data_IF_838551759669
#
_entry.id   IF_838551759669
#
_cell.length_a   1.000
_cell.length_b   1.000
_cell.length_c   1.000
_cell.angle_alpha   90.00
_cell.angle_beta   90.00
_cell.angle_gamma   90.00
#
_symmetry.space_group_name_H-M   'P 1'
#
loop_
_entity.id
_entity.type
_entity.pdbx_description
1 polymer ?
#
# COMPACT_ATOMS: atom_id res chain seq x y z
N UNK A 1 11.86 -3.04 -1.63
CA UNK A 1 10.90 -2.81 -0.64
C UNK A 1 10.32 -1.27 -1.15
N UNK A 2 11.40 -0.37 -1.23
CA UNK A 2 10.97 0.73 -2.01
C UNK A 2 10.50 0.83 -3.25
N UNK A 3 11.10 -0.08 -4.42
CA UNK A 3 10.65 -0.24 -5.79
C UNK A 3 8.79 -0.93 -5.60
N UNK A 4 8.87 -1.56 -4.76
CA UNK A 4 7.37 -2.00 -4.63
C UNK A 4 6.60 -1.35 -4.78
N UNK A 5 6.83 -0.48 -3.18
CA UNK A 5 5.83 0.73 -2.58
C UNK A 5 5.51 2.09 -4.05
N UNK A 6 6.86 2.41 -4.44
CA UNK A 6 6.57 3.24 -5.61
C UNK A 6 5.91 2.19 -7.07
N UNK A 7 5.90 1.32 -6.63
CA UNK A 7 5.02 0.75 -7.95
C UNK A 7 3.27 0.95 -8.37
N UNK A 8 2.88 1.94 -7.06
CA UNK A 8 1.59 2.19 -6.83
C UNK A 8 2.11 3.84 -6.37
N UNK A 9 1.28 4.56 -7.84
CA UNK A 9 1.22 6.30 -6.93
C UNK A 9 -0.48 6.31 -6.81
N UNK A 10 -0.59 6.60 -5.38
CA UNK A 10 -1.55 6.88 -4.43
C UNK A 10 -1.88 8.14 -4.93
N UNK A 11 -1.23 9.48 -5.81
CA UNK A 11 -1.88 10.69 -6.15
C UNK A 11 -2.40 10.33 -7.31
N UNK A 12 -2.27 9.54 -8.58
CA UNK A 12 -3.05 9.44 -9.73
C UNK A 12 -4.52 8.45 -9.37
N UNK A 13 -3.75 7.39 -8.32
CA UNK A 13 -5.06 6.60 -8.30
C UNK A 13 -6.12 7.19 -7.40
N UNK A 14 -6.13 7.82 -6.38
CA UNK A 14 -6.93 8.82 -5.57
C UNK A 14 -7.05 10.13 -5.98
N UNK A 15 -6.31 10.32 -6.55
CA UNK A 15 -6.67 12.02 -7.77
C UNK A 15 -5.77 13.43 -6.99
N UNK A 16 -5.69 13.37 -5.68
CA UNK A 16 -5.17 14.31 -5.32
C UNK A 16 -3.62 13.47 -4.27
N UNK A 17 -3.03 14.27 -3.23
CA UNK A 17 -2.34 14.12 -2.21
C UNK A 17 -3.05 14.18 -1.17
N UNK A 18 -4.26 15.21 -0.61
CA UNK A 18 -4.86 15.12 0.66
C UNK A 18 -5.88 13.93 0.22
N UNK A 19 -6.08 13.19 -0.65
CA UNK A 19 -6.68 11.95 -1.09
C UNK A 19 -6.15 11.44 -0.39
N UNK A 20 -4.98 11.09 -1.34
CA UNK A 20 -4.06 9.70 -0.79
C UNK A 20 -3.52 9.92 0.60
N UNK A 21 -3.52 11.26 1.45
CA UNK A 21 -2.90 11.39 2.88
C UNK A 21 -3.99 11.00 3.62
N UNK A 22 -5.33 11.38 3.51
CA UNK A 22 -6.97 11.29 3.81
C UNK A 22 -6.61 9.88 4.36
N UNK A 23 -6.33 8.42 3.26
CA UNK A 23 -6.93 7.83 2.81
C UNK A 23 -5.80 6.82 3.62
N UNK A 24 -4.52 6.92 3.46
CA UNK A 24 -3.42 6.51 4.25
C UNK A 24 -3.87 6.33 5.81
N UNK A 25 -4.25 7.47 6.29
CA UNK A 25 -4.29 8.06 8.01
C UNK A 25 -5.65 7.33 8.59
N UNK A 26 -6.45 7.08 7.40
CA UNK A 26 -8.22 6.35 7.73
C UNK A 26 -7.70 4.83 8.43
N UNK A 27 -5.89 4.24 7.48
CA UNK A 27 -5.85 3.06 7.62
C UNK A 27 -7.19 1.46 7.29
N UNK A 28 -7.68 1.87 6.53
CA UNK A 28 -9.37 1.61 6.15
C UNK A 28 -8.93 -0.04 6.01
N UNK A 29 -8.06 -0.48 4.64
CA UNK A 29 -7.54 -1.55 4.56
C UNK A 29 -8.39 -2.68 4.20
N UNK A 30 -9.69 -2.16 3.44
CA UNK A 30 -10.54 -2.56 2.95
C UNK A 30 -10.81 -3.67 1.73
N UNK A 31 -9.65 -2.48 0.61
CA UNK A 31 -9.62 -2.76 -0.35
C UNK A 31 -8.04 -2.83 -0.34
N UNK A 32 -7.23 -3.68 -1.89
CA UNK A 32 -5.54 -4.21 -2.38
C UNK A 32 -5.25 -2.45 -2.38
N UNK A 33 -6.28 -1.50 -3.08
CA UNK A 33 -5.87 -0.12 -3.14
C UNK A 33 -5.31 0.52 -1.95
N UNK A 34 -6.01 0.46 -1.04
CA UNK A 34 -5.66 1.33 0.68
C UNK A 34 -5.14 0.49 1.42
N UNK A 35 -4.52 -0.71 0.86
CA UNK A 35 -2.96 -1.09 1.24
C UNK A 35 -2.10 -0.62 1.25
N UNK A 36 -2.10 -0.35 -0.25
CA UNK A 36 -1.06 -0.13 -1.53
C UNK A 36 -1.04 1.57 -1.38
N UNK A 37 -1.71 2.36 -1.35
CA UNK A 37 -2.02 3.31 -0.91
C UNK A 37 -1.36 3.69 0.52
N UNK A 38 -1.70 3.10 1.43
CA UNK A 38 -0.87 3.23 2.71
C UNK A 38 0.62 2.90 2.60
N UNK A 39 1.53 1.67 1.92
CA UNK A 39 2.55 1.35 1.46
C UNK A 39 3.08 2.76 1.14
N UNK A 40 2.60 3.12 0.15
CA UNK A 40 3.09 4.27 -0.65
C UNK A 40 3.37 5.49 0.11
N UNK A 41 2.33 5.86 0.66
CA UNK A 41 2.15 7.62 1.47
C UNK A 41 3.64 7.04 2.85
N UNK A 42 3.38 6.14 3.51
CA UNK A 42 4.17 5.86 4.09
C UNK A 42 5.98 5.85 3.56
N UNK A 43 6.49 5.17 2.43
CA UNK A 43 7.65 5.35 2.06
C UNK A 43 8.12 6.79 1.13
N UNK A 44 6.85 8.02 0.88
CA UNK A 44 6.83 9.00 0.48
C UNK A 44 7.31 10.34 2.22
N UNK A 45 6.58 9.83 2.81
CA UNK A 45 7.07 10.03 3.97
C UNK A 45 8.30 9.88 4.70
N UNK A 46 9.00 8.56 4.83
CA UNK A 46 9.95 8.27 4.84
C UNK A 46 11.31 9.03 4.17
N UNK A 47 11.09 8.77 3.20
CA UNK A 47 11.72 9.81 2.13
C UNK A 47 11.94 11.09 2.82
N UNK A 48 11.01 12.08 2.67
CA UNK A 48 10.91 13.15 2.71
C UNK A 48 11.67 13.26 4.16
N UNK A 49 11.59 12.39 5.66
CA UNK A 49 12.27 12.47 6.74
C UNK A 49 13.54 11.99 7.17
N UNK A 50 14.07 11.45 5.98
CA UNK A 50 15.49 10.57 5.81
C UNK A 50 15.08 9.72 6.73
N UNK A 51 14.00 8.60 7.08
CA UNK A 51 14.04 7.01 8.05
C UNK A 51 13.29 6.31 7.39
N UNK A 52 13.35 5.03 8.15
CA UNK A 52 12.75 3.94 7.29
C UNK A 52 12.00 3.40 7.54
N UNK A 53 11.09 4.30 8.58
CA UNK A 53 9.94 3.73 9.34
C UNK A 53 8.97 2.96 8.37
N UNK A 54 8.92 3.36 6.80
CA UNK A 54 8.21 2.51 5.85
C UNK A 54 8.08 1.06 5.66
N UNK A 55 9.44 0.54 6.21
CA UNK A 55 9.75 -0.43 6.54
C UNK A 55 8.35 -1.34 7.60
N UNK A 56 8.70 -0.60 8.83
CA UNK A 56 7.59 -1.17 9.56
C UNK A 56 6.29 -1.21 9.27
N UNK A 57 5.61 -0.20 8.42
CA UNK A 57 4.67 -0.08 7.77
C UNK A 57 4.34 -1.48 6.98
N UNK A 58 5.26 -1.75 6.00
CA UNK A 58 5.42 -2.76 5.08
C UNK A 58 5.23 -4.12 5.66
N UNK A 59 5.75 -4.38 6.75
CA UNK A 59 5.61 -6.03 7.79
C UNK A 59 4.52 -5.83 8.52
N UNK A 60 3.92 -4.49 8.54
CA UNK A 60 1.92 -4.52 9.12
C UNK A 60 1.79 -5.01 8.14
N UNK A 61 1.35 -4.72 7.01
CA UNK A 61 0.97 -4.87 5.56
C UNK A 61 0.73 -6.21 5.24
N UNK A 62 2.38 -6.71 5.26
CA UNK A 62 2.46 -8.03 4.60
C UNK A 62 1.67 -8.89 4.93
N UNK A 63 1.08 -9.30 5.55
CA UNK A 63 -0.15 -10.28 5.56
C UNK A 63 -1.30 -10.06 4.99
N UNK A 64 -1.27 -8.85 4.56
CA UNK A 64 -2.80 -8.26 4.45
C UNK A 64 -2.57 -8.40 2.72
N UNK A 65 -1.03 -8.15 2.29
CA UNK A 65 -0.11 -8.61 0.73
C UNK A 65 -0.89 -10.03 0.72
N UNK A 66 -0.38 -10.88 1.71
CA UNK A 66 -0.30 -12.23 1.37
C UNK A 66 -1.99 -12.58 0.87
N UNK A 67 -2.67 -12.31 1.39
CA UNK A 67 -4.23 -12.62 1.57
C UNK A 67 -5.12 -12.19 0.24
N UNK A 68 -4.26 -10.93 0.08
CA UNK A 68 -5.00 -10.41 -1.90
C UNK A 68 -4.26 -11.55 -2.73
N UNK A 69 -2.80 -11.66 -2.58
CA UNK A 69 -2.34 -12.55 -3.54
C UNK A 69 -3.02 -13.92 -3.59
N UNK A 70 -3.16 -14.27 -2.33
CA UNK A 70 -3.69 -16.27 -2.18
C UNK A 70 -5.40 -15.47 -2.85
N UNK A 71 -5.87 -14.85 -2.53
CA UNK A 71 -7.26 -14.51 -2.84
C UNK A 71 -7.33 -14.77 -4.57
N UNK A 72 -6.18 -14.28 -5.44
CA UNK A 72 -6.11 -14.39 -6.67
C UNK A 72 -5.56 -15.75 -7.50
N UNK A 73 -5.02 -16.60 -6.64
CA UNK A 73 -4.69 -18.29 -6.99
C UNK A 73 -6.31 -18.62 -7.10
N UNK A 74 -6.66 -18.58 -6.43
CA UNK A 74 -7.85 -19.37 -6.45
C UNK A 74 -9.04 -19.16 -7.10
N UNK A 75 -8.71 -18.38 -8.37
CA UNK A 75 -9.83 -17.91 -9.60
C UNK A 75 -9.50 -19.16 -10.64
N UNK A 76 -7.87 -19.15 -10.66
CA UNK A 76 -7.13 -19.49 -11.68
C UNK A 76 -7.44 -21.31 -11.74
N UNK A 77 -7.85 -21.64 -10.99
CA UNK A 77 -7.29 -23.37 -11.04
C UNK A 77 -8.63 -23.90 -10.98
N UNK A 78 -10.39 -23.58 -11.46
CA UNK A 78 -11.26 -23.61 -11.55
C UNK A 78 -11.75 -23.60 -13.35
N UNK A 79 -11.11 -23.62 -14.17
CA UNK A 79 -11.16 -23.64 -15.74
C UNK A 79 -11.08 -24.86 -16.20
#
# INVERSE_FOLDING_TARGET
MWSFALSFNGYEELGSFEASAASAQLKKRAALRDIRNELFFAARASRHGGDDRFIDVYLELLPLFRKWANTGKGRVDRS
#
